data_IF_201336324765
#
_entry.id   IF_201336324765
#
_cell.length_a   1.000
_cell.length_b   1.000
_cell.length_c   1.000
_cell.angle_alpha   90.00
_cell.angle_beta   90.00
_cell.angle_gamma   90.00
#
_symmetry.space_group_name_H-M   'P 1'
#
loop_
_entity.id
_entity.type
_entity.pdbx_description
1 polymer ?
#
# COMPACT_ATOMS: atom_id res chain seq x y z
N UNK A 1 19.72 -28.08 -7.63
CA UNK A 1 20.03 -28.88 -6.15
C UNK A 1 19.66 -27.64 -5.41
N UNK A 2 19.31 -26.61 -5.59
CA UNK A 2 19.22 -25.20 -4.33
C UNK A 2 17.83 -25.15 -4.19
N UNK A 3 17.09 -25.01 -5.23
CA UNK A 3 15.50 -24.75 -5.45
C UNK A 3 14.46 -25.65 -4.01
N UNK A 4 15.08 -26.97 -4.34
CA UNK A 4 14.59 -28.32 -3.36
C UNK A 4 14.94 -28.18 -2.25
N UNK A 5 16.40 -27.49 -1.97
CA UNK A 5 16.92 -27.50 -0.30
C UNK A 5 16.37 -26.25 -0.34
N UNK A 6 15.74 -25.45 -0.54
CA UNK A 6 15.40 -24.25 0.14
C UNK A 6 16.32 -23.68 0.17
N UNK A 7 17.81 -23.37 -0.54
CA UNK A 7 19.01 -22.21 -0.47
C UNK A 7 18.86 -21.26 -1.45
N UNK A 8 18.29 -21.56 -2.26
CA UNK A 8 18.09 -20.53 -3.48
C UNK A 8 17.25 -19.01 -2.53
N UNK A 9 17.83 -18.19 -2.86
CA UNK A 9 17.29 -16.64 -2.11
C UNK A 9 16.79 -16.06 -3.01
N UNK A 10 15.74 -15.65 -2.97
CA UNK A 10 14.55 -14.91 -3.53
C UNK A 10 14.12 -13.72 -2.68
N UNK A 11 13.20 -12.35 -3.64
CA UNK A 11 13.67 -11.23 -3.02
C UNK A 11 13.14 -11.21 -1.46
N UNK A 12 11.82 -12.12 -0.94
CA UNK A 12 11.56 -12.00 0.22
C UNK A 12 12.47 -12.56 1.20
N UNK A 13 13.51 -13.40 1.14
CA UNK A 13 14.88 -13.71 1.80
C UNK A 13 15.67 -12.71 2.41
N UNK A 14 15.83 -11.62 1.59
CA UNK A 14 16.33 -10.35 2.21
C UNK A 14 15.80 -9.60 3.01
N UNK A 15 16.78 -9.71 3.87
CA UNK A 15 16.53 -8.42 5.10
C UNK A 15 17.94 -7.46 5.40
N UNK A 16 17.18 -6.35 4.78
CA UNK A 16 18.51 -5.39 5.33
C UNK A 16 18.20 -4.35 6.74
N UNK A 17 19.64 -3.62 6.86
CA UNK A 17 19.31 -2.90 8.27
C UNK A 17 18.03 -1.63 7.65
N UNK A 18 17.20 -1.83 8.89
CA UNK A 18 16.43 -0.11 8.43
C UNK A 18 15.57 -0.67 7.39
N UNK A 19 15.25 -1.95 6.54
CA UNK A 19 14.28 -2.46 6.16
C UNK A 19 12.51 -1.89 6.95
N UNK A 20 11.79 -1.18 5.64
CA UNK A 20 10.23 -0.85 5.65
C UNK A 20 9.65 -1.89 5.12
N UNK A 21 8.31 -2.32 5.75
CA UNK A 21 7.28 -3.76 5.15
C UNK A 21 6.89 -2.62 4.52
N UNK A 22 5.99 -2.65 3.35
CA UNK A 22 4.96 -2.16 2.64
C UNK A 22 3.67 -2.53 2.61
N UNK A 23 2.97 -2.24 3.20
CA UNK A 23 1.34 -2.94 2.58
C UNK A 23 -0.05 -1.92 1.98
N UNK A 24 -0.75 -2.58 0.84
CA UNK A 24 -1.46 -1.92 -0.11
C UNK A 24 -2.66 -2.04 0.37
N UNK A 25 -3.27 -0.81 0.80
CA UNK A 25 -4.81 -1.24 1.08
C UNK A 25 -5.89 -0.72 -0.65
N UNK A 26 -6.40 -1.80 -0.75
CA UNK A 26 -7.07 -2.04 -1.94
C UNK A 26 -8.80 -1.80 -2.35
N UNK A 27 -8.90 -1.29 -3.20
CA UNK A 27 -10.46 -0.87 -3.39
C UNK A 27 -11.28 -2.52 -3.41
N UNK A 28 -12.03 -2.46 -2.24
CA UNK A 28 -13.21 -3.19 -2.15
C UNK A 28 -14.12 -3.36 -3.36
N UNK A 29 -14.41 -2.23 -4.23
CA UNK A 29 -15.29 -1.58 -5.53
C UNK A 29 -14.38 -1.82 -6.43
N UNK A 30 -15.61 -2.75 -7.62
CA UNK A 30 -14.99 -2.05 -9.53
C UNK A 30 -14.87 -1.00 -9.64
N UNK A 31 -15.54 -0.24 -9.03
CA UNK A 31 -15.66 1.41 -9.91
C UNK A 31 -16.40 2.06 -8.61
N UNK A 32 -15.63 2.65 -8.22
CA UNK A 32 -16.48 3.99 -6.76
C UNK A 32 -15.73 5.15 -6.84
N UNK A 33 -16.58 6.39 -6.73
CA UNK A 33 -16.26 7.35 -6.27
C UNK A 33 -15.56 7.37 -5.15
N UNK A 34 -14.30 7.71 -4.59
CA UNK A 34 -13.64 7.89 -3.18
C UNK A 34 -14.08 9.09 -2.80
N UNK A 35 -14.84 9.14 -1.70
CA UNK A 35 -15.57 10.08 -1.13
C UNK A 35 -14.19 10.99 0.28
N UNK A 36 -13.39 9.77 0.69
CA UNK A 36 -12.82 9.84 1.53
C UNK A 36 -11.67 9.14 1.95
N UNK A 37 -10.67 9.60 2.58
CA UNK A 37 -9.46 8.24 2.91
C UNK A 37 -8.92 9.03 4.37
N UNK A 38 -8.90 7.83 5.05
CA UNK A 38 -8.78 8.62 6.22
C UNK A 38 -7.61 7.13 6.76
N UNK A 39 -6.43 7.98 7.16
CA UNK A 39 -5.49 7.57 7.08
C UNK A 39 -4.92 7.65 9.05
N UNK A 40 -5.61 8.07 9.86
CA UNK A 40 -5.34 8.62 10.98
C UNK A 40 -5.00 7.62 11.86
N UNK A 41 -6.08 6.64 11.80
CA UNK A 41 -6.05 5.50 12.89
C UNK A 41 -4.37 4.92 12.53
N UNK A 42 -4.49 4.50 11.25
CA UNK A 42 -3.37 3.55 10.85
C UNK A 42 -1.74 4.33 11.10
N UNK A 43 -1.77 5.64 10.72
CA UNK A 43 -0.44 6.72 10.82
C UNK A 43 -0.60 6.82 12.50
N UNK A 44 -1.22 6.96 13.71
CA UNK A 44 -1.07 6.68 14.60
C UNK A 44 -0.59 5.44 15.37
N UNK A 45 -1.25 4.23 14.59
CA UNK A 45 -0.69 2.56 14.83
C UNK A 45 1.16 2.57 15.59
N UNK A 46 1.50 1.61 16.48
CA UNK A 46 2.66 1.50 17.11
C UNK A 46 3.75 0.66 15.62
N UNK A 47 4.83 0.90 15.73
CA UNK A 47 5.45 0.58 14.53
C UNK A 47 5.27 1.13 12.77
N UNK A 48 4.38 2.40 13.00
CA UNK A 48 3.85 2.94 11.70
C UNK A 48 4.93 3.79 11.33
N UNK A 49 5.68 3.42 10.03
CA UNK A 49 6.97 4.65 9.75
C UNK A 49 6.52 5.76 9.13
N UNK A 50 5.03 5.47 8.07
CA UNK A 50 4.40 6.04 6.78
C UNK A 50 3.41 5.74 6.22
N UNK A 51 2.29 6.77 6.25
CA UNK A 51 1.17 6.36 5.19
C UNK A 51 0.98 7.13 4.10
N UNK A 52 0.81 6.88 2.96
CA UNK A 52 1.13 7.40 1.25
C UNK A 52 -0.39 7.14 0.80
N UNK A 53 -0.88 8.29 0.17
CA UNK A 53 -2.26 8.41 -0.37
C UNK A 53 -1.71 8.92 -2.02
N UNK A 54 -2.23 9.28 -2.98
CA UNK A 54 -1.90 9.19 -4.49
C UNK A 54 -1.67 11.44 -4.21
N UNK A 55 -1.89 11.72 -3.35
CA UNK A 55 -1.20 12.87 -3.17
C UNK A 55 0.04 13.28 -2.32
N UNK A 56 0.56 12.10 -1.92
CA UNK A 56 2.14 12.62 -1.48
C UNK A 56 2.77 11.49 -2.47
N UNK A 57 2.49 11.12 -3.95
CA UNK A 57 3.08 10.56 -4.82
C UNK A 57 3.80 12.17 -5.96
N UNK A 58 4.71 11.82 -6.63
CA UNK A 58 5.26 13.24 -7.55
C UNK A 58 4.13 12.86 -8.66
N UNK A 59 2.99 11.92 -9.03
CA UNK A 59 2.01 11.81 -9.56
C UNK A 59 0.86 12.27 -9.31
N UNK A 60 0.84 12.71 -8.51
CA UNK A 60 -0.32 13.17 -7.86
C UNK A 60 -0.94 14.47 -9.06
N UNK A 61 -0.33 15.25 -9.21
CA UNK A 61 -1.00 16.28 -10.79
C UNK A 61 -1.41 15.61 -12.42
N UNK A 62 -1.02 14.20 -12.44
CA UNK A 62 -1.16 13.32 -13.50
C UNK A 62 -2.67 13.03 -13.45
N UNK A 63 -3.08 13.37 -14.67
CA UNK A 63 -4.81 12.95 -15.01
C UNK A 63 -4.51 10.72 -15.19
N UNK A 64 -5.16 10.36 -14.22
CA UNK A 64 -5.80 8.89 -14.66
C UNK A 64 -6.74 8.80 -15.27
N UNK A 65 -5.72 8.33 -16.51
CA UNK A 65 -6.30 7.77 -17.56
C UNK A 65 -6.08 6.51 -18.17
N UNK A 66 -5.58 5.33 -16.98
CA UNK A 66 -5.60 4.14 -17.24
C UNK A 66 -4.89 3.66 -16.06
N UNK A 67 -5.05 2.02 -16.01
CA UNK A 67 -4.19 1.75 -14.53
C UNK A 67 -2.92 1.53 -14.45
N UNK A 68 -2.14 2.18 -15.62
CA UNK A 68 -0.38 2.51 -15.65
C UNK A 68 -0.77 3.97 -14.73
N UNK A 69 -1.70 4.77 -15.33
CA UNK A 69 -1.29 6.22 -14.77
C UNK A 69 -1.65 6.45 -13.04
N UNK A 70 -2.44 5.71 -12.40
CA UNK A 70 -3.11 5.69 -11.40
C UNK A 70 -1.84 4.68 -10.09
N UNK A 71 -1.09 5.00 -9.41
CA UNK A 71 -0.26 4.36 -9.48
C UNK A 71 -0.58 4.09 -7.73
N UNK A 72 -1.70 5.16 -7.12
CA UNK A 72 -2.41 5.23 -5.96
C UNK A 72 -3.69 5.40 -6.63
N UNK A 73 -4.86 4.80 -6.53
CA UNK A 73 -6.10 5.67 -6.65
C UNK A 73 -6.75 7.22 -6.17
N UNK A 74 -7.04 7.92 -6.96
CA UNK A 74 -7.26 9.25 -6.83
C UNK A 74 -8.65 9.49 -7.32
N UNK A 75 -9.54 10.21 -6.32
CA UNK A 75 -11.18 10.99 -6.93
C UNK A 75 -12.29 9.26 -6.89
N UNK A 76 -11.46 8.13 -7.56
CA UNK A 76 -12.48 7.17 -8.18
C UNK A 76 -11.30 5.91 -8.29
N UNK A 77 -11.60 4.59 -7.65
CA UNK A 77 -11.28 3.87 -8.16
C UNK A 77 -11.70 2.94 -9.24
N UNK A 78 -11.83 2.48 -10.33
CA UNK A 78 -11.27 2.16 -11.40
C UNK A 78 -11.70 0.54 -11.78
N UNK A 79 -11.24 -0.49 -11.09
CA UNK A 79 -11.45 -1.83 -10.75
C UNK A 79 -11.39 -2.23 -9.75
N UNK A 80 -11.50 -3.50 -9.35
CA UNK A 80 -11.41 -4.31 -7.90
C UNK A 80 -10.07 -4.37 -7.43
N UNK A 81 -9.23 -4.50 -6.53
CA UNK A 81 -8.24 -4.50 -5.83
C UNK A 81 -7.21 -3.14 -6.35
N UNK A 82 -7.68 -2.68 -6.79
CA UNK A 82 -7.18 -0.96 -7.10
C UNK A 82 -6.21 -0.51 -5.80
N UNK A 83 -5.20 -0.51 -5.65
CA UNK A 83 -4.15 0.24 -4.95
C UNK A 83 -4.84 1.50 -4.18
N UNK A 84 -5.07 2.74 -2.93
CA UNK A 84 -5.61 2.96 -2.49
C UNK A 84 -4.48 4.08 -1.81
N UNK A 85 -4.39 3.54 -0.84
CA UNK A 85 -3.65 4.02 0.53
C UNK A 85 -1.94 3.16 0.54
N UNK A 86 -0.65 3.17 0.51
CA UNK A 86 0.54 2.46 1.07
C UNK A 86 0.73 2.90 2.25
N UNK A 87 0.92 1.63 3.20
CA UNK A 87 1.17 1.81 4.49
C UNK A 87 2.58 1.10 4.75
N UNK A 88 3.61 2.12 5.23
CA UNK A 88 4.93 1.34 6.06
C UNK A 88 5.16 1.31 7.02
N UNK A 89 5.02 0.26 7.83
CA UNK A 89 5.80 -0.46 8.96
C UNK A 89 7.23 -1.09 8.97
N UNK A 90 7.12 -0.62 10.24
CA UNK A 90 8.96 -1.03 10.67
C UNK A 90 9.31 -2.75 10.86
N UNK A 91 7.68 -3.40 11.11
CA UNK A 91 7.39 -4.85 10.95
C UNK A 91 6.44 -4.93 9.37
N UNK A 92 6.82 -6.37 9.21
CA UNK A 92 5.84 -6.79 8.61
C UNK A 92 4.09 -6.84 8.96
N UNK A 93 4.35 -7.13 10.01
CA UNK A 93 3.24 -7.41 11.12
C UNK A 93 2.12 -5.60 11.25
N UNK A 94 3.65 -4.92 12.00
CA UNK A 94 3.09 -3.74 11.87
C UNK A 94 1.84 -3.04 11.16
N UNK A 95 3.06 -3.26 9.51
CA UNK A 95 2.24 -2.60 8.48
C UNK A 95 0.86 -3.71 7.76
N UNK A 96 0.92 -4.75 8.03
CA UNK A 96 -0.68 -5.28 8.25
C UNK A 96 -1.72 -4.80 9.01
N UNK A 97 -1.30 -5.19 10.56
CA UNK A 97 -2.51 -4.44 11.25
C UNK A 97 -3.10 -3.08 11.12
N UNK A 98 -2.15 -2.43 10.57
CA UNK A 98 -2.31 -0.91 10.31
C UNK A 98 -2.78 -0.45 8.63
N UNK A 99 -2.70 -1.76 7.96
CA UNK A 99 -3.44 -1.93 6.62
C UNK A 99 -4.72 -2.04 6.95
N UNK A 100 -5.35 -2.74 7.89
CA UNK A 100 -6.73 -3.04 8.55
C UNK A 100 -7.36 -1.98 8.78
N UNK A 101 -6.53 -0.81 9.68
CA UNK A 101 -7.28 0.22 9.98
C UNK A 101 -7.43 1.41 9.40
N UNK A 102 -6.79 1.33 8.15
CA UNK A 102 -7.04 2.54 6.74
C UNK A 102 -7.39 2.22 6.03
N UNK A 103 -9.26 2.30 6.18
CA UNK A 103 -10.65 2.13 5.42
C UNK A 103 -10.66 3.25 4.42
N UNK A 104 -10.53 3.34 3.06
CA UNK A 104 -11.20 4.45 2.18
C UNK A 104 -12.72 4.38 2.13
N UNK A 105 -13.38 5.10 1.96
CA UNK A 105 -15.08 5.15 1.79
C UNK A 105 -14.96 5.83 0.56
#
# INVERSE_FOLDING_TARGET
>A
MEKITGRARYAADLNLPGMLHARLVLSPYAHAKITKIDTSAAAAMPGVVAVYTAEDLPTRDRAVNSRHSAVLAKEKALFRCQPVVAVLGATEAASWDAADAAVPE
#
